data_IF_273240448865
#
_entry.id   IF_273240448865
#
_cell.length_a   1.000
_cell.length_b   1.000
_cell.length_c   1.000
_cell.angle_alpha   90.00
_cell.angle_beta   90.00
_cell.angle_gamma   90.00
#
_symmetry.space_group_name_H-M   'P 1'
#
loop_
_entity.id
_entity.type
_entity.pdbx_description
1 polymer ?
#
# COMPACT_ATOMS: atom_id res chain seq x y z
N UNK A 1 7.64 14.53 -2.05
CA UNK A 1 6.54 13.94 -1.40
C UNK A 1 7.02 13.75 0.22
N UNK A 2 6.53 14.92 0.85
CA UNK A 2 6.95 14.65 2.40
C UNK A 2 6.39 13.73 3.36
N UNK A 3 5.27 13.95 3.36
CA UNK A 3 3.61 13.27 3.99
C UNK A 3 2.48 12.75 3.37
N UNK A 4 1.87 11.98 3.73
CA UNK A 4 -0.02 11.44 3.61
C UNK A 4 -0.64 12.69 2.67
N UNK A 5 -0.76 13.70 2.96
CA UNK A 5 -0.70 14.39 2.41
C UNK A 5 -0.77 15.24 0.86
N UNK A 6 0.71 15.37 1.19
CA UNK A 6 1.36 15.54 -0.48
C UNK A 6 1.03 14.07 -1.34
N UNK A 7 1.06 13.22 -0.65
CA UNK A 7 0.55 12.03 -1.41
C UNK A 7 -0.70 11.98 -1.84
N UNK A 8 -1.70 12.53 -1.46
CA UNK A 8 -3.00 12.91 -2.28
C UNK A 8 -2.94 13.62 -2.93
N UNK A 9 -2.01 14.51 -3.37
CA UNK A 9 -1.98 15.80 -4.05
C UNK A 9 -1.10 15.21 -5.49
N UNK A 10 -0.24 14.66 -5.13
CA UNK A 10 0.54 13.72 -6.54
C UNK A 10 -0.43 12.49 -7.19
N UNK A 11 -1.21 12.08 -6.07
CA UNK A 11 -2.07 10.71 -6.83
C UNK A 11 -3.08 11.37 -7.68
N UNK A 12 -3.73 12.92 -6.95
CA UNK A 12 -4.99 13.97 -8.17
C UNK A 12 -3.66 14.46 -9.22
N UNK A 13 -2.30 14.73 -9.29
CA UNK A 13 -1.86 15.21 -10.10
C UNK A 13 -1.40 14.21 -11.45
N UNK A 14 -1.30 12.67 -11.01
CA UNK A 14 -0.88 11.73 -12.05
C UNK A 14 -2.63 11.26 -12.41
N UNK A 15 -3.62 11.45 -11.82
CA UNK A 15 -4.54 10.91 -12.35
C UNK A 15 -5.45 12.10 -13.50
N UNK A 16 -4.97 13.09 -12.77
CA UNK A 16 -4.97 14.43 -13.91
C UNK A 16 -3.81 13.81 -15.56
N UNK A 17 -2.66 13.78 -15.25
CA UNK A 17 -2.46 13.14 -16.56
C UNK A 17 -2.07 12.37 -17.00
N UNK A 18 -2.79 10.86 -16.28
CA UNK A 18 -3.11 9.99 -16.58
C UNK A 18 -4.91 8.97 -16.80
N UNK A 19 -5.60 10.08 -17.36
CA UNK A 19 -7.20 9.67 -16.36
C UNK A 19 -7.41 8.59 -17.06
N UNK A 20 -6.77 7.75 -17.77
CA UNK A 20 -7.25 6.12 -18.44
C UNK A 20 -5.67 5.82 -18.45
N UNK A 21 -6.10 4.26 -18.18
CA UNK A 21 -5.28 3.12 -18.49
C UNK A 21 -5.42 3.02 -19.88
N UNK A 22 -4.09 2.14 -20.41
CA UNK A 22 -3.63 1.44 -21.87
C UNK A 22 -5.41 1.28 -22.74
N UNK A 23 -5.59 0.51 -21.29
CA UNK A 23 -7.61 -0.01 -22.28
C UNK A 23 -8.36 1.09 -22.54
N UNK A 24 -8.28 2.58 -21.67
CA UNK A 24 -9.35 3.37 -21.76
C UNK A 24 -10.03 3.45 -20.49
N UNK A 25 -9.55 2.86 -19.55
CA UNK A 25 -10.30 2.63 -18.39
C UNK A 25 -9.90 3.75 -17.17
N UNK A 26 -10.87 3.99 -16.02
CA UNK A 26 -9.88 5.21 -15.28
C UNK A 26 -9.01 4.62 -14.25
N UNK A 27 -8.13 5.43 -14.15
CA UNK A 27 -7.08 5.19 -13.60
C UNK A 27 -7.49 5.91 -11.70
N UNK A 28 -6.50 5.09 -10.76
CA UNK A 28 -6.75 5.22 -9.48
C UNK A 28 -5.35 5.07 -8.61
N UNK A 29 -5.25 5.80 -7.45
CA UNK A 29 -4.38 5.94 -7.35
C UNK A 29 -3.68 4.48 -6.28
N UNK A 30 -5.19 3.89 -6.04
CA UNK A 30 -4.76 2.27 -5.46
C UNK A 30 -5.74 1.62 -5.17
N UNK A 31 -6.06 0.42 -5.58
CA UNK A 31 -6.73 -0.56 -6.09
C UNK A 31 -6.40 -1.71 -5.18
N UNK A 32 -7.40 -2.70 -4.18
CA UNK A 32 -7.04 -3.35 -3.34
C UNK A 32 -7.93 -4.88 -3.56
N UNK A 33 -8.23 -5.84 -2.75
CA UNK A 33 -8.71 -6.57 -3.39
C UNK A 33 -8.86 -7.00 -1.59
N UNK A 34 -10.08 -7.97 -1.58
CA UNK A 34 -10.88 -8.86 -0.09
C UNK A 34 -9.91 -9.48 0.54
N UNK A 35 -8.91 -10.60 0.04
CA UNK A 35 -8.43 -11.89 0.20
C UNK A 35 -7.18 -11.55 0.36
N UNK A 36 -6.54 -11.63 1.77
CA UNK A 36 -5.26 -11.93 2.22
C UNK A 36 -4.23 -10.87 2.26
N UNK A 37 -2.97 -10.45 1.37
CA UNK A 37 -2.87 -9.18 2.01
C UNK A 37 -3.27 -7.57 1.26
N UNK A 38 -4.31 -8.00 0.19
CA UNK A 38 -4.58 -7.17 0.03
C UNK A 38 -6.31 -6.44 0.88
N UNK A 39 -6.51 -7.30 1.70
CA UNK A 39 -7.58 -7.31 2.62
C UNK A 39 -7.67 -5.58 3.21
N UNK A 40 -8.44 -4.93 3.52
CA UNK A 40 -8.70 -3.39 4.13
C UNK A 40 -7.95 -3.29 5.03
N UNK A 41 -8.43 -4.43 6.30
CA UNK A 41 -7.83 -4.15 7.95
C UNK A 41 -5.93 -4.41 7.40
N UNK A 42 -5.58 -5.36 6.75
CA UNK A 42 -4.31 -5.98 6.68
C UNK A 42 -3.79 -4.55 5.89
N UNK A 43 -4.22 -4.52 4.90
CA UNK A 43 -3.39 -3.44 4.22
C UNK A 43 -3.41 -1.81 4.80
N UNK A 44 -4.02 -1.49 5.56
CA UNK A 44 -4.10 -0.13 6.33
C UNK A 44 -3.27 -0.07 7.38
N UNK A 45 -3.08 -1.31 8.12
CA UNK A 45 -2.15 -1.91 9.07
C UNK A 45 -0.87 -2.59 8.71
N UNK A 46 -0.66 -2.65 7.47
CA UNK A 46 1.08 -2.93 6.92
C UNK A 46 1.07 -1.15 6.23
N UNK A 47 0.18 -0.54 5.41
CA UNK A 47 1.08 0.44 5.21
C UNK A 47 0.77 1.83 6.55
N UNK A 48 0.55 1.47 8.13
CA UNK A 48 0.55 2.19 8.37
C UNK A 48 1.96 2.01 9.46
N UNK A 49 2.08 0.49 9.62
CA UNK A 49 3.48 0.08 9.65
C UNK A 49 4.66 0.69 9.02
N UNK A 50 4.89 0.43 7.95
CA UNK A 50 5.44 1.16 6.17
C UNK A 50 6.00 2.31 7.06
N UNK A 51 4.62 3.11 6.90
CA UNK A 51 5.24 4.85 7.01
C UNK A 51 5.50 5.33 8.43
N UNK A 52 5.06 4.77 9.73
CA UNK A 52 5.18 5.25 10.98
C UNK A 52 6.65 4.46 11.55
N UNK A 53 6.82 3.52 10.85
CA UNK A 53 8.12 2.48 11.08
C UNK A 53 7.91 1.74 12.14
N UNK A 54 6.76 1.76 12.94
CA UNK A 54 6.55 1.23 14.16
C UNK A 54 6.59 -0.72 13.99
N UNK A 55 6.50 -1.38 15.11
CA UNK A 55 6.07 -2.68 14.83
C UNK A 55 4.97 -3.07 14.94
N UNK A 56 4.71 -3.95 14.37
CA UNK A 56 3.04 -4.28 14.46
C UNK A 56 3.02 -5.41 15.20
N UNK A 57 1.50 -5.80 16.56
CA UNK A 57 1.35 -6.97 16.84
C UNK A 57 -0.25 -6.82 16.94
N UNK A 58 -0.98 -7.76 16.51
CA UNK A 58 -2.03 -8.34 16.25
C UNK A 58 -2.92 -6.42 15.57
N UNK A 59 -3.91 -5.96 16.66
CA UNK A 59 -4.15 -4.70 16.08
C UNK A 59 -3.89 -3.59 16.84
N UNK A 60 -2.41 -3.61 16.98
CA UNK A 60 -1.72 -2.20 18.02
C UNK A 60 -0.65 -1.88 16.93
N UNK A 61 0.15 -1.13 17.48
CA UNK A 61 1.29 -0.64 17.02
C UNK A 61 2.28 -0.12 18.19
N UNK A 62 3.62 -0.53 18.20
CA UNK A 62 4.23 -0.19 19.00
C UNK A 62 5.74 0.68 18.24
N UNK A 63 5.73 2.11 19.38
CA UNK A 63 6.88 3.11 18.41
C UNK A 63 8.34 2.25 19.24
N UNK A 64 8.90 1.39 18.86
CA UNK A 64 10.22 0.84 19.54
C UNK A 64 11.07 2.42 20.46
N UNK A 65 11.32 3.43 19.53
CA UNK A 65 11.83 4.31 20.21
C UNK A 65 11.28 4.99 21.74
N UNK A 66 9.97 5.56 21.21
CA UNK A 66 9.46 5.50 23.28
C UNK A 66 8.83 5.21 23.57
N UNK A 67 8.60 3.36 23.71
CA UNK A 67 7.66 2.30 24.53
C UNK A 67 6.49 2.32 24.21
N UNK A 68 5.75 3.25 23.27
CA UNK A 68 4.61 3.63 23.28
C UNK A 68 4.00 2.37 22.36
N UNK A 69 2.63 1.92 23.20
CA UNK A 69 2.03 0.95 22.17
C UNK A 69 0.24 1.95 22.42
N UNK A 70 0.12 1.63 20.84
CA UNK A 70 -1.42 2.31 20.50
C UNK A 70 -2.27 0.95 19.94
N UNK A 71 -3.36 0.91 20.37
CA UNK A 71 -4.53 -0.04 19.94
C UNK A 71 -4.94 1.01 18.99
N UNK A 72 -5.30 0.07 17.77
CA UNK A 72 -6.00 0.29 16.19
C UNK A 72 -6.94 1.53 16.30
N UNK A 73 -7.65 1.01 17.46
CA UNK A 73 -8.84 1.78 17.23
C UNK A 73 -8.51 3.19 18.21
N UNK A 74 -7.90 3.47 19.39
CA UNK A 74 -7.48 4.69 20.17
C UNK A 74 -7.22 6.09 19.42
N UNK A 75 -8.04 6.95 19.74
CA UNK A 75 -7.49 8.35 19.30
C UNK A 75 -6.17 8.62 18.55
N UNK A 76 -5.64 8.68 17.41
CA UNK A 76 -4.27 9.26 17.09
C UNK A 76 -3.54 8.01 17.00
N UNK A 77 -4.02 6.74 17.02
CA UNK A 77 -3.41 5.10 16.86
C UNK A 77 -3.07 5.52 15.24
N UNK A 78 -1.37 5.02 14.73
CA UNK A 78 -1.25 4.84 13.61
C UNK A 78 -2.41 4.53 12.67
N UNK A 79 -2.97 3.77 12.78
CA UNK A 79 -4.14 2.52 11.89
C UNK A 79 -4.93 3.63 11.82
N UNK A 80 -5.73 4.35 12.96
CA UNK A 80 -6.69 5.08 12.45
C UNK A 80 -6.18 6.79 11.75
N UNK A 81 -5.41 6.78 12.11
CA UNK A 81 -4.80 7.93 10.88
C UNK A 81 -4.76 7.49 9.52
N UNK A 82 -3.64 6.11 9.50
CA UNK A 82 -4.15 5.80 7.96
C UNK A 82 -5.27 5.40 7.77
N UNK A 83 -6.38 4.67 8.15
CA UNK A 83 -7.60 4.55 8.02
C UNK A 83 -8.21 5.99 7.34
N UNK A 84 -7.73 6.80 8.27
CA UNK A 84 -8.44 7.97 7.21
C UNK A 84 -8.02 8.78 6.21
N UNK A 85 -6.71 8.39 6.23
CA UNK A 85 -6.10 8.45 4.70
C UNK A 85 -7.00 7.84 3.38
N UNK A 86 -6.97 6.32 3.87
CA UNK A 86 -7.85 5.56 3.02
C UNK A 86 -9.25 6.10 3.09
N UNK A 87 -10.12 6.69 3.77
CA UNK A 87 -11.36 7.43 4.03
C UNK A 87 -11.11 8.73 3.23
N UNK A 88 -9.73 9.77 2.68
CA UNK A 88 -9.39 10.60 1.54
C UNK A 88 -9.58 10.01 0.41
N UNK A 89 -8.29 9.09 0.35
CA UNK A 89 -8.28 8.84 -1.05
C UNK A 89 -9.91 8.35 -1.54
N UNK A 90 -10.39 7.75 -0.91
CA UNK A 90 -12.26 7.08 -1.52
C UNK A 90 -13.09 8.34 -1.84
N UNK A 91 -12.84 9.42 -0.99
CA UNK A 91 -13.85 10.58 -1.29
C UNK A 91 -13.34 11.55 -2.48
N UNK A 92 -12.24 11.33 -2.61
CA UNK A 92 -11.62 12.17 -3.75
C UNK A 92 -11.59 11.32 -5.04
N UNK A 93 -12.32 9.67 -4.97
CA UNK A 93 -12.43 9.20 -6.65
C UNK A 93 -10.86 8.48 -6.64
N UNK A 94 -9.89 8.58 -5.70
CA UNK A 94 -8.04 7.68 -6.12
C UNK A 94 -8.45 6.48 -5.58
N UNK A 95 -9.16 5.91 -4.72
CA UNK A 95 -9.67 4.49 -4.53
C UNK A 95 -10.14 3.65 -5.47
N UNK A 96 -9.82 2.99 -5.71
CA UNK A 96 -10.93 1.72 -6.77
C UNK A 96 -12.11 1.44 -6.09
N UNK A 97 -13.27 1.61 -6.89
CA UNK A 97 -14.29 0.99 -5.95
C UNK A 97 -14.73 0.06 -5.88
N UNK A 98 -14.10 -0.98 -6.90
CA UNK A 98 -13.79 -2.49 -6.90
C UNK A 98 -13.22 -3.39 -6.32
N UNK A 99 -12.32 -2.28 -5.18
CA UNK A 99 -11.65 -2.59 -4.14
C UNK A 99 -11.89 -3.75 -3.21
N UNK A 100 -13.62 -3.53 -3.14
CA UNK A 100 -14.01 -4.77 -2.01
C UNK A 100 -14.96 -5.66 -2.56
N UNK A 101 -14.90 -5.84 -3.90
CA UNK A 101 -15.66 -7.26 -4.75
C UNK A 101 -15.13 -7.91 -5.93
N UNK A 102 -13.95 -7.04 -5.99
CA UNK A 102 -12.75 -7.69 -6.81
C UNK A 102 -11.72 -8.95 -6.10
N UNK A 103 -11.07 -9.32 -6.66
CA UNK A 103 -10.25 -10.49 -6.95
C UNK A 103 -9.24 -10.01 -6.89
N UNK A 104 -7.82 -10.81 -6.61
CA UNK A 104 -6.10 -10.49 -6.89
C UNK A 104 -6.01 -10.43 -8.23
N UNK A 105 -6.78 -11.20 -8.79
CA UNK A 105 -6.31 -11.38 -10.16
C UNK A 105 -6.97 -10.13 -11.15
N UNK A 106 -8.08 -9.59 -11.24
CA UNK A 106 -8.51 -8.04 -11.33
C UNK A 106 -8.11 -7.55 -11.42
N UNK A 107 -7.46 -7.20 -9.44
CA UNK A 107 -6.56 -5.80 -9.57
C UNK A 107 -4.91 -6.11 -9.99
N UNK A 108 -4.41 -7.10 -10.32
CA UNK A 108 -3.60 -6.92 -11.06
C UNK A 108 -3.25 -7.32 -12.40
N UNK A 109 -4.96 -7.22 -13.24
CA UNK A 109 -4.48 -6.92 -14.51
C UNK A 109 -5.29 -5.03 -14.65
N UNK A 110 -5.55 -4.17 -13.61
CA UNK A 110 -5.82 -3.12 -13.66
C UNK A 110 -4.24 -2.71 -13.59
N UNK A 111 -3.16 -3.24 -12.83
CA UNK A 111 -1.80 -2.47 -12.18
C UNK A 111 -1.47 -2.68 -13.59
N UNK A 112 -1.14 -4.10 -14.25
CA UNK A 112 -0.41 -4.55 -15.62
C UNK A 112 -0.98 -3.51 -16.96
N UNK A 113 -2.36 -2.89 -17.16
CA UNK A 113 -2.87 -2.10 -18.15
C UNK A 113 -2.41 -0.51 -17.62
N UNK A 114 -1.91 -0.46 -16.46
CA UNK A 114 -1.43 1.48 -16.23
C UNK A 114 -2.70 1.78 -15.24
N UNK A 115 -3.63 1.32 -14.64
CA UNK A 115 -4.57 1.34 -14.04
C UNK A 115 -4.58 1.59 -12.52
N UNK A 116 -3.28 1.90 -12.35
CA UNK A 116 -3.27 1.85 -10.43
C UNK A 116 -2.29 2.59 -10.58
N UNK A 117 -1.83 3.24 -9.77
CA UNK A 117 -0.33 4.39 -9.61
C UNK A 117 0.46 3.65 -8.01
N UNK A 118 -0.54 3.52 -7.26
CA UNK A 118 0.45 3.09 -5.83
C UNK A 118 -0.10 1.52 -5.54
N UNK A 119 1.76 0.63 -5.04
CA UNK A 119 1.07 -0.58 -4.01
C UNK A 119 2.00 -0.41 -3.40
N UNK A 120 1.78 -0.53 -1.67
CA UNK A 120 2.90 -0.98 -0.91
C UNK A 120 3.75 -2.46 -1.19
N UNK A 121 3.15 -2.98 -1.89
CA UNK A 121 3.28 -4.21 -2.36
C UNK A 121 4.35 -3.90 -3.29
N UNK A 122 5.70 -4.33 -3.68
CA UNK A 122 6.91 -4.62 -4.50
C UNK A 122 7.04 -5.43 -5.60
N UNK A 123 5.94 -6.48 -5.50
CA UNK A 123 4.96 -7.33 -6.60
C UNK A 123 4.59 -6.79 -7.63
N UNK A 124 3.47 -5.76 -7.07
CA UNK A 124 3.02 -5.06 -7.92
C UNK A 124 3.86 -4.29 -8.92
N UNK A 125 5.08 -3.40 -8.67
CA UNK A 125 5.62 -3.25 -9.51
C UNK A 125 6.45 -4.33 -10.41
N UNK A 126 7.79 -4.83 -9.91
CA UNK A 126 8.18 -6.30 -10.19
C UNK A 126 7.95 -6.92 -11.12
N UNK A 127 6.21 -7.38 -10.81
CA UNK A 127 5.81 -8.69 -11.36
C UNK A 127 4.84 -8.01 -12.42
N UNK A 128 3.77 -6.83 -12.06
CA UNK A 128 2.96 -6.57 -12.53
C UNK A 128 2.72 -5.18 -13.33
N UNK A 129 3.59 -4.43 -13.12
CA UNK A 129 3.51 -3.18 -13.83
C UNK A 129 5.03 -3.02 -14.76
N UNK A 130 6.15 -3.20 -14.16
CA UNK A 130 7.58 -3.41 -15.10
C UNK A 130 7.44 -4.05 -16.33
N UNK A 131 6.78 -4.51 -16.56
CA UNK A 131 7.06 -5.29 -17.77
C UNK A 131 8.38 -5.01 -18.18
N UNK A 132 9.10 -5.42 -19.36
CA UNK A 132 9.89 -5.41 -20.78
C UNK A 132 9.50 -4.09 -21.39
N UNK A 133 8.73 -4.19 -22.12
CA UNK A 133 7.67 -3.01 -22.89
C UNK A 133 7.40 -1.77 -21.90
N UNK A 134 6.93 -2.04 -20.66
CA UNK A 134 6.46 -0.75 -20.32
C UNK A 134 8.00 0.11 -19.70
N UNK A 135 9.10 -0.73 -19.15
CA UNK A 135 10.74 -0.38 -19.31
C UNK A 135 11.18 0.44 -20.53
N UNK A 136 10.81 -0.23 -21.19
CA UNK A 136 11.28 0.25 -23.15
C UNK A 136 10.77 1.72 -23.38
N UNK A 137 9.62 1.95 -22.57
CA UNK A 137 9.02 2.83 -22.90
C UNK A 137 9.05 4.26 -21.20
N UNK A 138 9.62 3.94 -20.96
CA UNK A 138 10.41 4.54 -19.59
C UNK A 138 8.87 4.90 -18.44
N UNK A 139 8.41 3.79 -18.88
CA UNK A 139 7.05 3.40 -17.94
C UNK A 139 7.45 2.71 -16.87
N UNK A 140 7.51 3.00 -15.56
CA UNK A 140 8.09 2.54 -14.47
C UNK A 140 7.75 2.84 -12.84
N UNK A 141 7.10 1.74 -12.75
CA UNK A 141 6.70 1.80 -10.85
C UNK A 141 8.09 1.84 -10.19
N UNK A 142 8.46 2.84 -9.04
CA UNK A 142 9.14 2.81 -8.61
C UNK A 142 9.14 2.80 -7.14
N UNK A 143 9.81 2.81 -6.21
CA UNK A 143 10.17 2.86 -4.81
C UNK A 143 9.83 4.69 -4.33
N UNK A 144 8.87 4.63 -3.47
CA UNK A 144 8.52 6.02 -3.54
C UNK A 144 8.70 5.71 -1.12
N UNK A 145 9.48 6.87 -0.80
CA UNK A 145 9.41 7.30 0.44
C UNK A 145 9.20 8.56 0.77
N UNK A 146 8.45 8.92 1.25
CA UNK A 146 7.97 10.56 2.03
C UNK A 146 9.14 10.86 3.13
N UNK A 147 9.11 11.68 2.88
CA UNK A 147 10.81 12.68 3.20
C UNK A 147 9.94 12.97 5.42
N UNK A 148 8.58 12.45 5.26
CA UNK A 148 8.65 12.69 7.07
C UNK A 148 7.92 11.14 7.72
N UNK A 149 7.89 10.22 6.43
CA UNK A 149 7.24 9.22 6.94
C UNK A 149 8.61 8.35 7.61
N UNK A 150 8.69 7.20 7.85
CA UNK A 150 9.98 6.31 8.36
C UNK A 150 10.62 5.92 7.35
N UNK A 151 11.76 6.28 7.36
CA UNK A 151 12.61 5.32 6.13
C UNK A 151 12.70 4.20 6.05
N UNK A 152 13.25 3.44 7.45
CA UNK A 152 13.18 2.09 7.46
C UNK A 152 12.55 1.37 8.86
N UNK A 153 11.93 0.69 8.80
CA UNK A 153 11.44 -0.32 9.89
C UNK A 153 12.35 -0.76 10.42
N UNK A 154 12.66 0.20 11.61
CA UNK A 154 13.52 -0.90 13.06
C UNK A 154 12.50 -1.82 13.31
N UNK A 155 12.34 -2.68 12.84
CA UNK A 155 11.93 -4.20 13.81
C UNK A 155 12.31 -5.50 13.40
N UNK A 156 13.73 -5.81 13.73
CA UNK A 156 13.74 -7.13 13.86
C UNK A 156 12.23 -7.57 15.21
N UNK A 157 11.10 -7.94 14.37
CA UNK A 157 10.40 -8.79 14.74
C UNK A 157 11.17 -9.90 16.00
N UNK A 158 11.08 -9.47 17.05
CA UNK A 158 11.31 -11.23 18.16
C UNK A 158 10.95 -12.18 18.22
N UNK A 159 9.67 -12.27 17.57
CA UNK A 159 9.00 -13.40 16.99
C UNK A 159 9.49 -13.99 15.64
N UNK A 160 10.41 -13.23 14.89
CA UNK A 160 11.24 -14.24 13.92
C UNK A 160 9.92 -14.07 12.60
N UNK A 161 10.56 -14.45 11.26
CA UNK A 161 10.01 -14.37 9.97
C UNK A 161 8.47 -15.39 10.16
N UNK A 162 7.20 -14.65 9.66
CA UNK A 162 6.04 -15.12 9.41
C UNK A 162 6.01 -16.00 8.37
N UNK A 163 6.95 -16.53 7.94
CA UNK A 163 6.95 -17.79 6.86
C UNK A 163 7.90 -18.71 6.95
N UNK A 164 7.84 -19.65 7.09
CA UNK A 164 9.17 -20.82 7.50
C UNK A 164 9.06 -22.01 6.20
N UNK A 165 10.03 -22.45 5.79
CA UNK A 165 10.15 -23.36 4.87
C UNK A 165 10.14 -24.73 6.01
N UNK A 166 9.30 -25.72 6.13
CA UNK A 166 9.68 -27.22 6.62
C UNK A 166 9.62 -28.21 5.18
N UNK A 167 10.74 -29.08 5.72
CA UNK A 167 11.10 -30.27 4.44
C UNK A 167 9.72 -31.40 5.75
N UNK A 168 9.06 -32.38 5.69
CA UNK A 168 8.34 -33.37 6.16
C UNK A 168 9.30 -34.46 6.31
N UNK A 169 9.76 -34.81 7.00
CA UNK A 169 10.33 -36.07 7.51
C UNK A 169 9.39 -37.24 7.08
N UNK A 170 9.87 -38.09 6.45
CA UNK A 170 9.04 -39.37 6.19
C UNK A 170 9.50 -40.11 7.47
#
# INVERSE_FOLDING_TARGET
>A
VKNLDDMVELFKDMKEICPTDDSGNPTYAMSLWPDWDGNYVMYVKSMATAYYGYDEFGFGHYNPETGEWYYAMDNGSPYLEMLKFFNTLYREGLLDPDSMTQNYDKMMEKVQNGGVFFSIFNYAGSAGFNSPEHIAENKIMRSLVPEEGAPIAYGMSVYGGNRVWSIGAK
#
